data_IF_815072213143
#
_entry.id   IF_815072213143
#
_cell.length_a   1.000
_cell.length_b   1.000
_cell.length_c   1.000
_cell.angle_alpha   90.00
_cell.angle_beta   90.00
_cell.angle_gamma   90.00
#
_symmetry.space_group_name_H-M   'P 1'
#
loop_
_entity.id
_entity.type
_entity.pdbx_description
1 polymer ?
#
# COMPACT_ATOMS: atom_id res chain seq x y z
N UNK A 1 -22.35 0.32 6.86
CA UNK A 1 -20.94 0.83 6.34
C UNK A 1 -19.76 0.99 7.32
N UNK A 2 -18.98 -0.18 7.74
CA UNK A 2 -17.78 -0.37 8.46
C UNK A 2 -16.33 0.29 7.31
N UNK A 3 -16.36 1.44 8.06
CA UNK A 3 -15.22 2.07 7.38
C UNK A 3 -14.20 1.34 8.44
N UNK A 4 -13.48 0.41 6.85
CA UNK A 4 -12.34 -0.21 7.49
C UNK A 4 -11.10 0.53 7.91
N UNK A 5 -10.97 1.12 9.07
CA UNK A 5 -9.95 2.08 9.42
C UNK A 5 -8.67 1.14 9.10
N UNK A 6 -7.93 1.56 7.89
CA UNK A 6 -6.54 0.90 8.03
C UNK A 6 -5.46 0.90 9.30
N UNK A 7 -4.89 -0.27 8.78
CA UNK A 7 -4.45 -0.95 9.74
C UNK A 7 -3.20 0.08 9.86
N UNK A 8 -3.06 1.19 10.83
CA UNK A 8 -2.61 2.37 11.06
C UNK A 8 -0.89 1.54 11.77
N UNK A 9 -0.71 0.28 11.62
CA UNK A 9 0.63 -0.29 12.38
C UNK A 9 1.88 -0.13 11.95
N UNK A 10 2.44 0.63 12.09
CA UNK A 10 3.92 0.88 11.52
C UNK A 10 4.91 -0.12 11.27
N UNK A 11 4.74 -0.93 11.71
CA UNK A 11 5.52 -2.30 11.11
C UNK A 11 4.72 -2.58 9.97
N UNK A 12 3.27 -2.61 9.72
CA UNK A 12 3.21 -3.05 8.23
C UNK A 12 3.54 -2.23 7.27
N UNK A 13 3.40 -0.87 7.29
CA UNK A 13 3.52 0.27 6.50
C UNK A 13 5.59 -0.11 6.09
N UNK A 14 5.76 -0.32 6.86
CA UNK A 14 7.50 -0.50 6.91
C UNK A 14 7.56 -1.86 5.96
N UNK A 15 6.92 -2.99 6.53
CA UNK A 15 7.13 -4.39 4.96
C UNK A 15 6.28 -3.80 3.86
N UNK A 16 5.28 -2.85 3.61
CA UNK A 16 5.06 -2.42 2.25
C UNK A 16 6.33 -1.53 1.86
N UNK A 17 6.81 -0.40 2.44
CA UNK A 17 7.78 -0.05 2.10
C UNK A 17 9.45 -0.94 1.64
N UNK A 18 9.57 -2.03 2.17
CA UNK A 18 10.15 -2.83 1.65
C UNK A 18 10.17 -3.82 0.69
N UNK A 19 9.15 -4.40 0.56
CA UNK A 19 8.38 -4.64 -0.68
C UNK A 19 8.42 -4.10 -1.51
N UNK A 20 7.93 -2.72 -1.75
CA UNK A 20 8.43 -2.08 -2.76
C UNK A 20 9.68 -1.64 -3.32
N UNK A 21 10.40 -1.35 -2.57
CA UNK A 21 11.85 -1.16 -2.56
C UNK A 21 12.54 -2.48 -3.50
N UNK A 22 12.32 -3.54 -3.11
CA UNK A 22 12.74 -4.72 -3.30
C UNK A 22 11.69 -5.04 -4.62
N UNK A 23 10.84 -4.48 -5.29
CA UNK A 23 10.03 -5.10 -6.17
C UNK A 23 9.33 -6.27 -5.95
N UNK A 24 8.81 -6.15 -4.95
CA UNK A 24 8.17 -7.57 -4.55
C UNK A 24 6.90 -7.61 -5.04
N UNK A 25 6.25 -7.29 -6.05
CA UNK A 25 4.42 -7.66 -6.41
C UNK A 25 3.56 -8.39 -5.79
N UNK A 26 4.05 -9.18 -5.40
CA UNK A 26 3.04 -10.20 -5.01
C UNK A 26 3.16 -10.12 -3.54
N UNK A 27 4.03 -9.51 -2.67
CA UNK A 27 4.05 -9.36 -1.06
C UNK A 27 3.43 -7.82 -1.02
N UNK A 28 3.29 -7.11 -2.24
CA UNK A 28 2.91 -5.71 -2.30
C UNK A 28 1.53 -6.43 -2.11
N UNK A 29 0.82 -7.07 -3.26
CA UNK A 29 -0.77 -7.35 -2.79
C UNK A 29 -1.39 -7.72 -2.10
N UNK A 30 0.02 -8.85 -1.37
CA UNK A 30 -0.70 -9.45 0.02
C UNK A 30 -0.98 -8.19 0.80
N UNK A 31 0.00 -7.69 1.20
CA UNK A 31 -0.22 -6.25 2.32
C UNK A 31 -1.42 -5.37 1.76
N UNK A 32 -1.77 -5.10 0.46
CA UNK A 32 -3.01 -4.52 -0.11
C UNK A 32 -3.86 -4.97 0.26
N UNK A 33 -4.16 -6.15 0.35
CA UNK A 33 -4.85 -7.37 0.30
C UNK A 33 -5.59 -7.25 2.06
N UNK A 34 -4.34 -7.34 3.20
CA UNK A 34 -4.52 -7.40 4.39
C UNK A 34 -5.07 -5.77 4.93
N UNK A 35 -5.45 -4.80 3.82
CA UNK A 35 -5.62 -3.58 4.23
C UNK A 35 -4.58 -2.24 5.29
N UNK A 36 -3.49 -3.21 4.27
CA UNK A 36 -2.18 -2.09 5.18
C UNK A 36 -2.44 -0.59 4.87
N UNK A 37 -2.29 0.34 5.95
CA UNK A 37 -2.24 1.67 5.65
C UNK A 37 -1.01 1.96 4.49
N UNK A 38 -1.39 2.92 3.71
CA UNK A 38 -0.57 3.28 2.46
C UNK A 38 -0.70 4.87 2.95
N UNK A 39 0.91 5.08 3.28
CA UNK A 39 1.61 6.68 3.25
C UNK A 39 1.61 7.80 1.84
N UNK A 40 2.53 8.58 1.86
CA UNK A 40 2.56 9.22 1.04
C UNK A 40 4.20 8.80 0.05
N UNK A 41 5.37 8.14 1.25
CA UNK A 41 6.36 7.23 0.78
C UNK A 41 5.75 6.12 0.00
N UNK A 42 5.45 5.39 0.62
CA UNK A 42 5.04 4.40 -0.27
C UNK A 42 4.68 4.65 -1.94
N UNK A 43 4.10 5.65 -1.95
CA UNK A 43 3.44 6.24 -3.46
C UNK A 43 5.14 6.74 -3.95
N UNK A 44 5.54 7.57 -3.47
CA UNK A 44 7.14 7.85 -3.91
C UNK A 44 7.97 6.62 -4.19
N UNK A 45 8.37 6.00 -3.31
CA UNK A 45 8.92 4.91 -3.74
C UNK A 45 8.01 3.57 -5.15
N UNK A 46 7.02 3.76 -4.97
CA UNK A 46 6.17 2.84 -5.99
C UNK A 46 6.41 3.72 -7.54
N UNK A 47 6.51 4.97 -7.91
CA UNK A 47 7.16 5.41 -8.65
C UNK A 47 8.45 5.28 -9.56
N UNK A 48 9.34 5.00 -8.02
CA UNK A 48 10.95 4.99 -8.59
C UNK A 48 10.78 3.54 -9.00
N UNK A 49 10.24 2.48 -7.85
CA UNK A 49 10.40 1.01 -7.92
C UNK A 49 10.05 0.23 -9.04
N UNK A 50 8.08 0.50 -9.08
CA UNK A 50 7.14 -0.32 -9.42
C UNK A 50 6.25 0.73 -10.13
N UNK A 51 6.39 1.48 -10.90
CA UNK A 51 5.44 2.38 -11.17
C UNK A 51 4.13 1.84 -11.88
N UNK A 52 4.12 0.59 -12.42
CA UNK A 52 2.74 -0.08 -12.87
C UNK A 52 1.76 0.07 -12.09
N UNK A 53 2.16 -0.14 -10.72
CA UNK A 53 1.53 -0.54 -9.37
C UNK A 53 1.03 0.98 -8.73
N UNK A 54 1.73 1.68 -9.27
CA UNK A 54 0.83 3.31 -8.55
C UNK A 54 -0.87 2.91 -8.50
N UNK A 55 -1.11 3.18 -10.18
CA UNK A 55 -2.52 3.08 -9.87
C UNK A 55 -3.39 2.00 -9.21
N UNK A 56 -2.87 0.83 -9.06
CA UNK A 56 -3.17 -0.10 -7.94
C UNK A 56 -3.18 0.35 -6.34
N UNK A 57 -2.22 1.40 -5.82
CA UNK A 57 -1.95 1.57 -4.63
C UNK A 57 -3.26 2.31 -4.31
N UNK A 58 -2.94 3.88 -5.45
CA UNK A 58 -4.43 4.45 -5.30
C UNK A 58 -5.67 4.11 -5.35
N UNK A 59 -6.16 2.95 -6.07
CA UNK A 59 -7.41 2.12 -5.94
C UNK A 59 -7.48 1.90 -4.61
N UNK A 60 -6.34 1.09 -4.12
CA UNK A 60 -6.26 0.56 -2.67
C UNK A 60 -6.60 1.94 -1.47
N UNK A 61 -5.88 3.19 -1.93
CA UNK A 61 -5.96 4.45 -1.11
C UNK A 61 -7.63 4.37 -0.98
N UNK A 62 -8.22 4.85 -2.25
CA UNK A 62 -9.51 5.28 -2.09
C UNK A 62 -10.58 4.32 -1.73
N UNK A 63 -10.48 2.84 -1.68
CA UNK A 63 -10.99 2.04 -1.13
C UNK A 63 -10.90 1.64 0.48
N UNK A 64 -10.04 2.12 0.94
CA UNK A 64 -9.53 2.01 2.40
C UNK A 64 -10.10 3.44 3.03
N UNK A 65 -9.85 3.96 2.43
CA UNK A 65 -10.65 5.77 3.27
C UNK A 65 -11.52 6.45 2.77
N UNK A 66 -12.74 6.16 1.69
CA UNK A 66 -13.90 6.31 0.86
C UNK A 66 -14.62 5.68 0.86
N UNK A 67 -14.69 4.23 1.78
CA UNK A 67 -15.52 3.22 1.82
C UNK A 67 -16.43 3.06 3.21
#
# INVERSE_FOLDING_TARGET
MFIRQPDHNPEHTRELHAAIRAGKIKALHALIKKGVYVDGTAFDLVRGHMPKQEERLRDHQRKTYYA
#
